data_IF_333211121074
#
_entry.id   IF_333211121074
#
_cell.length_a   1.000
_cell.length_b   1.000
_cell.length_c   1.000
_cell.angle_alpha   90.00
_cell.angle_beta   90.00
_cell.angle_gamma   90.00
#
_symmetry.space_group_name_H-M   'P 1'
#
loop_
_entity.id
_entity.type
_entity.pdbx_description
1 polymer ?
#
# COMPACT_ATOMS: atom_id res chain seq x y z
N UNK A 1 22.79 -23.59 -60.52
CA UNK A 1 23.69 -23.72 -59.40
C UNK A 1 23.68 -22.43 -58.34
N UNK A 2 23.11 -21.19 -59.03
CA UNK A 2 22.89 -20.57 -57.60
C UNK A 2 21.54 -20.07 -56.76
N UNK A 3 20.85 -21.11 -57.11
CA UNK A 3 19.52 -21.06 -56.97
C UNK A 3 19.39 -22.21 -55.45
N UNK A 4 19.91 -23.02 -55.61
CA UNK A 4 20.43 -24.12 -54.52
C UNK A 4 21.01 -23.62 -53.52
N UNK A 5 21.99 -22.58 -53.53
CA UNK A 5 22.91 -21.97 -52.61
C UNK A 5 21.79 -21.17 -51.38
N UNK A 6 20.93 -20.70 -52.13
CA UNK A 6 19.64 -19.60 -51.58
C UNK A 6 18.83 -20.18 -50.33
N UNK A 7 18.56 -21.81 -50.91
CA UNK A 7 17.64 -22.82 -50.44
C UNK A 7 18.73 -23.51 -49.07
N UNK A 8 19.84 -23.30 -49.36
CA UNK A 8 20.45 -24.25 -47.71
C UNK A 8 20.85 -22.91 -47.09
N UNK A 9 21.20 -21.97 -47.77
CA UNK A 9 20.82 -20.23 -46.25
C UNK A 9 19.58 -20.15 -45.92
N UNK A 10 18.31 -20.59 -45.96
CA UNK A 10 17.16 -20.38 -45.18
C UNK A 10 17.31 -21.77 -44.42
N UNK A 11 17.75 -22.94 -45.05
CA UNK A 11 17.84 -24.29 -43.92
C UNK A 11 18.59 -24.07 -42.75
N UNK A 12 20.05 -23.16 -42.69
CA UNK A 12 20.52 -23.61 -41.46
C UNK A 12 20.50 -22.14 -40.72
N UNK A 13 18.97 -21.14 -41.49
CA UNK A 13 18.88 -19.92 -40.55
C UNK A 13 17.75 -20.43 -39.09
N UNK A 14 17.37 -22.15 -39.59
CA UNK A 14 16.48 -22.82 -38.39
C UNK A 14 17.17 -23.39 -37.56
N UNK A 15 18.72 -23.69 -37.83
CA UNK A 15 19.13 -24.61 -36.53
C UNK A 15 20.34 -23.75 -35.96
N UNK A 16 20.11 -22.55 -35.80
CA UNK A 16 21.18 -21.74 -34.99
C UNK A 16 20.69 -21.70 -33.75
N UNK A 17 21.79 -22.75 -32.52
CA UNK A 17 21.16 -22.82 -31.43
C UNK A 17 21.67 -21.21 -30.72
N UNK A 18 20.52 -21.52 -29.24
CA UNK A 18 20.22 -20.57 -28.59
C UNK A 18 21.78 -20.28 -28.02
N UNK A 19 22.32 -19.12 -28.48
CA UNK A 19 23.20 -17.84 -27.74
C UNK A 19 24.21 -17.80 -28.65
N UNK A 20 24.51 -16.97 -29.31
CA UNK A 20 25.56 -16.07 -29.90
C UNK A 20 25.23 -14.27 -29.96
N UNK A 21 25.23 -13.94 -28.67
CA UNK A 21 25.79 -12.45 -28.19
C UNK A 21 24.33 -11.64 -28.75
N UNK A 22 23.59 -11.93 -29.33
CA UNK A 22 22.79 -10.89 -30.28
C UNK A 22 21.17 -10.52 -29.31
N UNK A 23 21.12 -11.52 -28.08
CA UNK A 23 19.54 -11.21 -27.66
C UNK A 23 20.03 -11.66 -26.17
N UNK A 24 19.92 -10.76 -24.98
CA UNK A 24 19.54 -11.09 -23.74
C UNK A 24 19.26 -12.23 -23.26
N UNK A 25 19.50 -13.16 -22.86
CA UNK A 25 18.78 -14.42 -22.46
C UNK A 25 17.82 -14.07 -21.34
N UNK A 26 17.54 -13.04 -20.87
CA UNK A 26 16.40 -12.98 -20.38
C UNK A 26 15.55 -11.80 -21.14
N UNK A 27 15.15 -12.06 -21.95
CA UNK A 27 13.99 -10.78 -23.23
C UNK A 27 13.32 -9.66 -22.39
N UNK A 28 13.61 -9.20 -20.94
CA UNK A 28 13.22 -8.40 -20.12
C UNK A 28 14.05 -7.20 -20.56
N UNK A 29 12.71 -6.32 -20.78
CA UNK A 29 12.95 -4.88 -21.01
C UNK A 29 13.90 -4.48 -19.67
N UNK A 30 15.67 -3.44 -19.48
CA UNK A 30 15.57 -2.97 -18.65
C UNK A 30 14.93 -2.09 -17.15
N UNK A 31 14.02 -1.86 -18.31
CA UNK A 31 13.06 -0.55 -17.36
C UNK A 31 11.82 -1.40 -16.41
N UNK A 32 11.43 -2.35 -17.10
CA UNK A 32 11.03 -3.30 -15.90
C UNK A 32 11.72 -3.89 -15.14
N UNK A 33 13.04 -4.60 -15.57
CA UNK A 33 13.73 -5.28 -14.52
C UNK A 33 14.13 -4.18 -13.53
N UNK A 34 14.16 -3.10 -13.65
CA UNK A 34 14.88 -2.15 -12.50
C UNK A 34 13.39 -1.62 -11.78
N UNK A 35 12.08 -1.81 -11.97
CA UNK A 35 11.35 -1.44 -11.43
C UNK A 35 11.04 -2.84 -10.67
N UNK A 36 10.83 -4.14 -11.54
CA UNK A 36 11.04 -5.07 -10.39
C UNK A 36 11.84 -5.59 -8.83
N UNK A 37 13.39 -4.83 -9.50
CA UNK A 37 14.46 -4.29 -8.15
C UNK A 37 13.58 -3.48 -7.13
N UNK A 38 13.37 -2.36 -7.93
CA UNK A 38 12.67 -0.75 -6.82
C UNK A 38 11.31 -1.70 -6.03
N UNK A 39 10.19 -2.20 -6.53
CA UNK A 39 9.40 -2.85 -6.02
C UNK A 39 9.66 -3.89 -4.87
N UNK A 40 11.02 -4.59 -5.23
CA UNK A 40 11.34 -5.73 -4.09
C UNK A 40 12.40 -4.89 -3.35
N UNK A 41 12.92 -3.91 -2.72
CA UNK A 41 13.50 -2.85 -2.33
C UNK A 41 12.64 -2.13 -1.14
N UNK A 42 11.23 -1.73 -2.16
CA UNK A 42 10.10 -1.34 -1.15
C UNK A 42 9.13 -2.19 -0.16
N UNK A 43 9.09 -3.53 -1.08
CA UNK A 43 8.87 -4.69 -0.19
C UNK A 43 9.82 -4.99 1.21
N UNK A 44 11.06 -4.85 0.44
CA UNK A 44 12.20 -5.43 2.00
C UNK A 44 11.49 -4.06 3.48
N UNK A 45 11.65 -2.68 2.54
CA UNK A 45 11.38 -1.83 3.59
C UNK A 45 10.65 -2.24 4.76
N UNK A 46 9.18 -2.39 3.79
CA UNK A 46 8.01 -2.97 4.66
C UNK A 46 8.13 -3.67 5.53
N UNK A 47 8.82 -5.34 5.21
CA UNK A 47 9.40 -6.31 6.15
C UNK A 47 9.84 -5.93 7.25
N UNK A 48 10.75 -4.97 6.95
CA UNK A 48 11.21 -4.44 7.42
C UNK A 48 10.40 -3.48 9.62
N UNK A 49 9.75 -2.92 8.93
CA UNK A 49 8.78 -2.21 9.68
C UNK A 49 7.76 -3.02 10.12
N UNK A 50 7.27 -3.79 9.58
CA UNK A 50 6.22 -5.11 10.30
C UNK A 50 7.24 -5.70 11.45
N UNK A 51 8.20 -6.41 11.20
CA UNK A 51 9.38 -7.30 12.00
C UNK A 51 9.30 -6.10 13.19
N UNK A 52 9.58 -4.64 13.18
CA UNK A 52 9.70 -4.26 14.24
C UNK A 52 8.35 -3.82 14.95
N UNK A 53 7.54 -3.72 14.56
CA UNK A 53 6.41 -3.36 14.88
C UNK A 53 6.00 -5.18 15.69
N UNK A 54 6.41 -6.24 15.02
CA UNK A 54 5.57 -7.38 15.69
C UNK A 54 6.54 -7.75 17.03
N UNK A 55 8.29 -7.08 17.29
CA UNK A 55 8.79 -7.32 17.89
C UNK A 55 8.60 -6.15 18.95
N UNK A 56 8.13 -5.03 18.98
CA UNK A 56 7.49 -4.24 19.96
C UNK A 56 6.21 -4.59 19.98
N UNK A 57 5.29 -5.38 19.70
CA UNK A 57 3.85 -6.28 19.85
C UNK A 57 4.34 -7.10 20.34
N UNK A 58 5.43 -8.34 20.58
CA UNK A 58 5.52 -9.51 21.53
C UNK A 58 5.99 -8.49 23.23
N UNK A 59 7.31 -7.34 22.55
CA UNK A 59 8.11 -7.03 23.89
C UNK A 59 7.01 -6.32 25.11
N UNK A 60 5.97 -5.60 24.71
CA UNK A 60 4.74 -4.96 26.00
C UNK A 60 3.81 -5.30 26.21
N UNK A 61 3.83 -5.69 27.38
CA UNK A 61 2.16 -6.57 28.32
C UNK A 61 1.11 -6.36 28.20
N UNK A 62 0.80 -4.71 27.46
CA UNK A 62 -0.49 -4.04 27.92
C UNK A 62 -0.09 -3.56 26.84
N UNK A 63 -1.80 -3.30 25.13
CA UNK A 63 -1.47 -2.16 24.73
C UNK A 63 -2.99 -1.59 24.26
N UNK A 64 -2.91 -0.15 23.84
CA UNK A 64 -4.10 0.25 23.26
C UNK A 64 -5.16 -0.36 22.90
N UNK A 65 -6.55 -0.17 22.98
CA UNK A 65 -7.83 -0.87 22.75
C UNK A 65 -7.95 -0.16 21.50
N UNK A 66 -8.21 -0.68 20.54
CA UNK A 66 -8.68 -0.34 18.45
C UNK A 66 -9.79 1.13 19.03
N UNK A 67 -10.51 -0.06 19.51
CA UNK A 67 -12.25 1.14 20.01
C UNK A 67 -12.15 2.02 20.36
N UNK A 68 -10.96 2.55 21.36
CA UNK A 68 -10.68 3.96 21.90
C UNK A 68 -10.14 4.92 21.14
N UNK A 69 -8.83 4.22 20.17
CA UNK A 69 -7.59 5.16 19.49
C UNK A 69 -8.82 5.58 18.29
N UNK A 70 -9.58 4.92 17.63
CA UNK A 70 -10.46 4.99 16.53
C UNK A 70 -11.58 5.71 16.55
N UNK A 71 -12.27 6.30 17.84
CA UNK A 71 -13.68 6.92 18.31
C UNK A 71 -13.69 8.20 17.05
N UNK A 72 -12.96 8.36 16.68
CA UNK A 72 -13.75 10.32 15.65
C UNK A 72 -13.78 9.85 14.60
N UNK A 73 -14.58 9.20 14.02
CA UNK A 73 -14.63 9.65 12.67
C UNK A 73 -15.57 11.40 12.33
N UNK A 74 -14.88 11.45 11.09
CA UNK A 74 -15.38 12.95 10.70
C UNK A 74 -17.01 12.40 10.35
N UNK A 75 -17.86 13.53 10.43
CA UNK A 75 -19.07 13.60 10.03
C UNK A 75 -20.14 13.03 11.35
N UNK A 76 -19.78 12.82 12.91
CA UNK A 76 -20.45 12.62 13.97
C UNK A 76 -21.70 11.13 13.99
N UNK A 77 -20.46 10.24 13.29
CA UNK A 77 -21.02 8.68 13.96
C UNK A 77 -19.86 8.53 14.93
N UNK A 78 -21.02 8.62 15.94
CA UNK A 78 -20.54 8.01 17.24
C UNK A 78 -20.96 6.31 17.34
N UNK A 79 -19.71 5.47 18.24
CA UNK A 79 -19.37 4.58 17.90
C UNK A 79 -19.39 3.45 17.00
N UNK A 80 -18.59 3.85 15.94
CA UNK A 80 -18.04 3.05 14.96
C UNK A 80 -17.12 2.95 14.56
N UNK A 81 -15.66 3.39 15.30
CA UNK A 81 -14.28 3.75 14.55
C UNK A 81 -13.67 2.61 13.65
N UNK A 82 -14.11 1.27 13.37
CA UNK A 82 -13.49 0.28 12.43
C UNK A 82 -14.14 0.78 11.14
N UNK A 83 -15.15 1.44 11.07
CA UNK A 83 -16.09 1.70 9.81
C UNK A 83 -15.89 2.87 8.67
N UNK A 84 -14.26 4.03 9.55
CA UNK A 84 -13.75 5.24 8.65
C UNK A 84 -12.45 4.26 8.22
N UNK A 85 -11.79 3.83 8.70
CA UNK A 85 -10.64 2.60 8.62
C UNK A 85 -11.12 1.93 7.02
N UNK A 86 -12.37 1.11 7.33
CA UNK A 86 -12.91 0.31 6.17
C UNK A 86 -13.33 1.07 5.28
N UNK A 87 -13.71 2.42 4.98
CA UNK A 87 -14.07 3.33 4.27
C UNK A 87 -12.75 3.80 3.30
N UNK A 88 -11.69 4.19 3.91
CA UNK A 88 -10.07 4.25 3.75
C UNK A 88 -9.64 3.24 2.70
N UNK A 89 -9.81 1.89 3.12
CA UNK A 89 -9.46 0.93 2.36
C UNK A 89 -10.09 0.73 0.89
N UNK A 90 -11.40 0.63 1.13
CA UNK A 90 -12.27 0.85 0.17
C UNK A 90 -12.03 1.72 -1.07
N UNK A 91 -11.81 3.08 -0.75
CA UNK A 91 -11.55 4.34 -1.48
C UNK A 91 -10.00 3.36 -2.32
N UNK A 92 -9.11 3.31 -1.18
CA UNK A 92 -8.03 2.72 -2.27
C UNK A 92 -7.82 1.36 -3.22
N UNK A 93 -8.93 0.22 -2.42
CA UNK A 93 -9.65 -0.13 -3.60
C UNK A 93 -9.97 -0.10 -5.00
N UNK A 94 -10.71 0.93 -4.95
CA UNK A 94 -11.23 1.12 -5.72
C UNK A 94 -10.63 1.97 -6.77
N UNK A 95 -9.40 3.28 -6.25
CA UNK A 95 -8.14 3.51 -6.35
C UNK A 95 -7.71 2.96 -7.36
N UNK A 96 -7.78 1.33 -7.00
CA UNK A 96 -6.31 0.36 -7.88
C UNK A 96 -7.61 0.11 -9.24
N UNK A 97 -8.72 -0.42 -8.70
CA UNK A 97 -8.84 -0.89 -10.31
C UNK A 97 -9.20 0.66 -11.14
N UNK A 98 -9.61 1.93 -10.82
CA UNK A 98 -9.48 3.07 -11.60
C UNK A 98 -8.26 2.93 -12.49
N UNK A 99 -6.56 2.85 -11.88
CA UNK A 99 -5.60 2.45 -12.81
C UNK A 99 -5.20 1.58 -13.45
N UNK A 100 -5.94 0.22 -13.09
CA UNK A 100 -6.13 -1.17 -14.11
C UNK A 100 -6.66 -0.25 -15.25
N UNK A 101 -8.21 0.19 -14.98
CA UNK A 101 -8.65 0.84 -16.44
C UNK A 101 -7.90 1.70 -17.06
N UNK A 102 -7.29 2.78 -16.47
CA UNK A 102 -6.49 3.58 -17.41
C UNK A 102 -5.23 2.75 -18.13
N UNK A 103 -4.66 2.10 -17.56
CA UNK A 103 -3.83 0.51 -18.00
C UNK A 103 -4.41 0.08 -19.33
N UNK A 104 -5.65 -0.45 -19.23
CA UNK A 104 -6.67 -0.88 -20.57
C UNK A 104 -6.54 0.07 -21.59
N UNK A 105 -7.53 1.57 -21.31
CA UNK A 105 -7.26 2.30 -22.26
C UNK A 105 -6.03 2.59 -22.80
N UNK A 106 -4.91 2.68 -22.33
CA UNK A 106 -3.63 3.13 -23.09
C UNK A 106 -3.38 2.16 -24.10
N UNK A 107 -3.46 0.87 -23.42
CA UNK A 107 -3.46 -0.40 -24.43
C UNK A 107 -4.22 0.10 -25.94
N UNK A 108 -5.70 0.76 -25.65
CA UNK A 108 -6.48 0.67 -26.67
C UNK A 108 -6.07 2.12 -27.34
N UNK A 109 -5.06 2.28 -26.89
CA UNK A 109 -4.48 3.90 -27.46
C UNK A 109 -5.73 5.49 -27.22
N UNK A 110 -6.40 4.95 -26.43
CA UNK A 110 -7.41 6.00 -26.09
C UNK A 110 -6.96 7.06 -25.14
N UNK A 111 -6.18 7.90 -25.50
CA UNK A 111 -5.85 9.31 -24.53
C UNK A 111 -6.72 9.84 -23.97
N UNK A 112 -7.77 10.14 -24.24
CA UNK A 112 -9.12 10.88 -23.22
C UNK A 112 -9.76 9.41 -22.09
N UNK A 113 -9.82 8.11 -22.49
CA UNK A 113 -9.81 7.17 -21.37
C UNK A 113 -8.75 7.31 -20.27
N UNK A 114 -7.33 6.95 -20.96
CA UNK A 114 -6.37 7.30 -19.93
C UNK A 114 -6.19 8.28 -19.16
N UNK A 115 -7.00 9.42 -19.76
CA UNK A 115 -6.79 10.68 -18.37
C UNK A 115 -7.75 10.56 -17.75
N UNK A 116 -8.99 10.83 -18.36
CA UNK A 116 -9.86 9.83 -17.46
C UNK A 116 -9.77 9.38 -16.16
N UNK A 117 -9.12 8.19 -16.42
CA UNK A 117 -8.99 7.52 -15.07
C UNK A 117 -8.17 7.42 -14.32
N UNK A 118 -7.24 8.10 -14.76
CA UNK A 118 -5.75 8.72 -14.22
C UNK A 118 -6.33 9.68 -13.26
N UNK A 119 -7.25 10.60 -13.79
CA UNK A 119 -7.89 11.99 -12.85
C UNK A 119 -8.96 11.41 -11.60
N UNK A 120 -9.29 9.90 -11.62
CA UNK A 120 -9.94 9.13 -10.89
C UNK A 120 -9.54 8.76 -9.66
N UNK A 121 -8.54 8.13 -10.32
CA UNK A 121 -7.00 7.55 -9.18
C UNK A 121 -6.41 8.54 -8.28
N UNK A 122 -6.14 9.65 -9.06
CA UNK A 122 -5.32 10.62 -8.04
C UNK A 122 -6.65 11.43 -7.26
N UNK A 123 -7.82 11.25 -7.46
CA UNK A 123 -8.79 12.07 -6.70
C UNK A 123 -8.86 10.67 -5.48
N UNK A 124 -8.77 9.73 -5.88
CA UNK A 124 -9.07 8.24 -5.20
C UNK A 124 -7.69 8.71 -3.92
N UNK A 125 -7.03 8.79 -4.59
CA UNK A 125 -5.37 8.93 -4.12
C UNK A 125 -5.47 10.32 -3.11
N UNK A 126 -6.27 11.48 -3.34
CA UNK A 126 -6.16 12.53 -2.53
C UNK A 126 -6.68 12.38 -1.37
N UNK A 127 -8.33 11.76 -1.57
CA UNK A 127 -9.06 11.61 -0.65
C UNK A 127 -8.49 10.99 0.60
N UNK A 128 -7.80 9.78 -0.03
CA UNK A 128 -7.10 8.88 1.09
C UNK A 128 -5.97 9.68 2.05
N UNK A 129 -5.03 10.83 0.98
CA UNK A 129 -4.26 11.53 1.72
C UNK A 129 -4.68 12.41 2.86
N UNK A 130 -6.07 12.87 2.08
CA UNK A 130 -6.79 14.28 3.05
C UNK A 130 -7.59 13.37 4.11
N UNK A 131 -7.91 12.05 4.32
CA UNK A 131 -8.08 11.33 5.39
C UNK A 131 -7.45 10.91 6.57
N UNK A 132 -6.13 10.63 5.80
CA UNK A 132 -4.86 10.28 6.64
C UNK A 132 -4.19 11.77 7.65
N UNK A 133 -4.08 12.84 6.46
CA UNK A 133 -4.09 14.10 7.70
C UNK A 133 -4.91 14.89 8.17
N UNK A 134 -6.15 14.37 7.94
CA UNK A 134 -7.10 14.94 9.27
C UNK A 134 -7.52 13.73 10.68
N UNK A 135 -6.95 12.59 10.43
CA UNK A 135 -6.48 11.67 11.77
C UNK A 135 -5.44 12.08 12.65
N UNK A 136 -4.39 12.10 12.09
CA UNK A 136 -3.04 12.33 12.36
C UNK A 136 -3.32 14.38 12.72
N UNK A 137 -4.00 14.80 12.09
CA UNK A 137 -4.38 16.25 13.03
C UNK A 137 -5.32 15.57 13.89
N UNK A 138 -6.14 15.34 14.28
CA UNK A 138 -6.93 14.96 15.49
C UNK A 138 -5.75 14.46 17.13
N UNK A 139 -5.57 13.28 15.82
CA UNK A 139 -4.19 12.88 17.39
C UNK A 139 -3.38 13.36 17.69
N UNK A 140 -3.08 14.16 17.27
CA UNK A 140 -2.02 15.10 17.91
C UNK A 140 -2.24 16.63 18.35
N UNK A 141 -3.62 17.01 17.59
CA UNK A 141 -3.88 18.12 18.50
C UNK A 141 -4.99 17.94 19.22
N UNK A 142 -6.03 17.02 19.39
CA UNK A 142 -6.96 17.04 19.91
C UNK A 142 -6.31 16.07 21.59
N UNK A 143 -5.63 14.85 21.10
CA UNK A 143 -5.35 13.48 22.17
C UNK A 143 -3.88 13.99 22.53
N UNK A 144 -3.37 14.69 22.31
CA UNK A 144 -2.29 15.03 22.37
C UNK A 144 -1.30 13.78 21.77
N UNK A 145 -0.78 13.06 21.09
CA UNK A 145 0.27 12.06 20.24
C UNK A 145 1.38 13.09 20.05
N UNK A 146 2.50 12.77 20.36
CA UNK A 146 3.65 12.97 20.05
C UNK A 146 4.64 12.09 20.18
N UNK A 147 5.96 12.34 19.12
CA UNK A 147 6.99 11.16 18.95
C UNK A 147 7.45 10.53 20.49
N UNK A 148 7.54 11.49 21.18
CA UNK A 148 7.77 10.99 22.53
C UNK A 148 6.30 10.69 23.95
N UNK A 149 5.67 11.21 23.17
CA UNK A 149 4.28 10.56 24.46
C UNK A 149 3.31 10.01 23.65
N UNK A 150 3.27 8.78 24.00
CA UNK A 150 2.01 8.20 23.74
C UNK A 150 0.80 8.31 24.66
N UNK A 151 -0.34 9.38 24.05
CA UNK A 151 -1.57 9.26 25.14
C UNK A 151 -2.30 7.88 25.89
N UNK A 152 -2.05 6.98 24.98
CA UNK A 152 -2.98 5.93 24.77
C UNK A 152 -1.98 4.69 25.65
N UNK A 153 -0.87 4.89 25.77
CA UNK A 153 0.19 4.24 27.00
C UNK A 153 -0.07 4.47 28.12
N UNK A 154 -1.42 3.82 28.91
CA UNK A 154 -1.00 3.55 30.54
C UNK A 154 -2.45 2.87 30.62
N UNK A 155 -2.97 1.48 31.18
CA UNK A 155 -2.21 1.94 32.74
C UNK A 155 -1.17 0.03 32.90
N UNK A 156 -0.63 0.24 33.94
CA UNK A 156 0.36 -0.84 34.75
C UNK A 156 -0.98 -1.46 35.49
N UNK A 157 -2.04 -2.49 35.24
CA UNK A 157 -2.51 -3.37 35.84
C UNK A 157 -2.19 -5.02 35.45
N UNK A 158 -1.39 -5.99 36.15
CA UNK A 158 -1.39 -6.94 35.62
C UNK A 158 -2.21 -7.58 34.78
N UNK A 159 -2.12 -7.90 33.42
CA UNK A 159 -2.20 -8.22 32.15
C UNK A 159 -4.04 -8.41 31.96
N UNK A 160 -4.77 -7.72 32.81
CA UNK A 160 -5.86 -7.75 32.19
C UNK A 160 -6.12 -6.37 31.54
N UNK A 161 -6.99 -6.40 30.85
CA UNK A 161 -7.63 -5.35 29.56
C UNK A 161 -8.47 -4.03 30.86
N UNK A 162 -8.30 -2.91 31.24
CA UNK A 162 -9.12 -2.35 31.82
C UNK A 162 -10.53 -1.97 30.77
N UNK A 163 -11.55 -2.51 31.59
CA UNK A 163 -13.12 -1.90 31.07
C UNK A 163 -13.09 -0.90 30.65
N UNK A 164 -13.80 -0.80 29.94
CA UNK A 164 -14.17 0.68 29.33
C UNK A 164 -14.74 1.73 30.48
N UNK A 165 -15.54 0.75 31.32
CA UNK A 165 -15.96 1.51 32.48
C UNK A 165 -14.61 2.03 33.74
N UNK A 166 -14.13 1.52 34.16
CA UNK A 166 -12.65 1.54 34.62
C UNK A 166 -11.99 2.89 34.51
N UNK A 167 -12.11 2.91 32.71
CA UNK A 167 -11.36 4.45 32.06
C UNK A 167 -12.27 5.19 32.16
N UNK A 168 -13.68 4.99 32.37
CA UNK A 168 -14.45 6.39 32.16
C UNK A 168 -14.56 6.70 34.01
N UNK A 169 -14.11 5.77 34.82
CA UNK A 169 -14.18 6.49 36.41
C UNK A 169 -13.04 7.04 36.80
N UNK A 170 -11.77 6.83 35.90
CA UNK A 170 -10.90 7.56 36.13
C UNK A 170 -10.17 8.84 35.59
N UNK A 171 -11.60 9.75 34.37
CA UNK A 171 -11.43 10.77 34.15
C UNK A 171 -10.75 11.39 32.80
N UNK A 172 -10.58 9.90 31.91
CA UNK A 172 -10.38 10.22 30.97
C UNK A 172 -11.58 10.25 29.71
N UNK A 173 -11.69 10.89 29.26
CA UNK A 173 -13.07 11.00 28.26
C UNK A 173 -12.98 10.30 26.94
#
# INVERSE_FOLDING_TARGET
MATDTVLEQQADAQQMGDWEGGKPPFRASYGKLMMWYFLLSDAFTFAGFLIAYGALRFSMPTWPVPDYVFKTAPFGIEHKPLIFVTFMTFVLIVSSVTMVRAVQEGHRENKNGVVFWMLLTILGGATFLGCQAWEWTNLIGTEGMSVTVDPFSNHSEAGTYAAEADLLSAGFQ
#
